data_IF_661567553921
#
_entry.id   IF_661567553921
#
_cell.length_a   1.000
_cell.length_b   1.000
_cell.length_c   1.000
_cell.angle_alpha   90.00
_cell.angle_beta   90.00
_cell.angle_gamma   90.00
#
_symmetry.space_group_name_H-M   'P 1'
#
loop_
_entity.id
_entity.type
_entity.pdbx_description
1 polymer ?
#
# COMPACT_ATOMS: atom_id res chain seq x y z
N UNK A 1 5.66 -8.80 8.32
CA UNK A 1 4.30 -8.39 7.80
C UNK A 1 3.21 -7.87 8.30
N UNK A 2 3.47 -7.73 10.16
CA UNK A 2 2.38 -6.53 10.60
C UNK A 2 2.59 -5.65 10.28
N UNK A 3 3.64 -4.72 10.66
CA UNK A 3 3.56 -3.43 9.44
C UNK A 3 3.14 -3.44 8.24
N UNK A 4 3.02 -4.33 7.26
CA UNK A 4 2.83 -4.12 5.80
C UNK A 4 0.92 -4.38 6.19
N UNK A 5 0.41 -5.06 7.27
CA UNK A 5 -1.10 -5.45 7.35
C UNK A 5 -1.38 -4.02 8.14
N UNK A 6 -1.03 -3.34 9.17
CA UNK A 6 -0.96 -1.92 9.18
C UNK A 6 -1.24 -0.76 8.47
N UNK A 7 -0.28 -0.87 7.14
CA UNK A 7 -0.38 0.07 6.19
C UNK A 7 -1.60 -0.15 5.09
N UNK A 8 -1.96 -1.54 5.18
CA UNK A 8 -3.37 -1.42 4.29
C UNK A 8 -4.02 -1.61 4.90
N UNK A 9 -4.06 -1.63 6.42
CA UNK A 9 -5.76 -1.21 6.90
C UNK A 9 -5.82 0.54 7.17
N UNK A 10 -4.63 0.82 7.45
CA UNK A 10 -4.39 2.53 7.21
C UNK A 10 -5.27 2.82 6.09
N UNK A 11 -4.69 2.46 5.07
CA UNK A 11 -4.71 3.43 3.63
C UNK A 11 -6.26 3.47 3.44
N UNK A 12 -7.11 2.36 4.11
CA UNK A 12 -8.56 2.71 4.14
C UNK A 12 -9.26 3.29 4.73
N UNK A 13 -8.11 4.09 5.97
CA UNK A 13 -9.21 4.92 6.62
C UNK A 13 -8.74 6.37 6.17
N UNK A 14 -7.09 6.24 5.68
CA UNK A 14 -6.76 7.57 5.57
C UNK A 14 -5.66 7.30 4.11
N UNK A 15 -6.22 7.87 3.50
CA UNK A 15 -5.15 7.90 2.12
C UNK A 15 -4.37 9.03 1.74
N UNK A 16 -3.04 8.57 2.51
CA UNK A 16 -2.03 9.58 2.49
C UNK A 16 -0.90 8.71 1.76
N UNK A 17 -0.43 9.68 0.67
CA UNK A 17 0.63 9.40 -0.21
C UNK A 17 1.95 8.13 0.26
N UNK A 18 2.32 8.60 1.47
CA UNK A 18 3.82 8.35 2.07
C UNK A 18 3.25 6.64 2.47
N UNK A 19 1.69 6.38 2.91
CA UNK A 19 1.68 4.77 2.69
C UNK A 19 1.74 3.77 1.68
N UNK A 20 1.48 4.54 0.19
CA UNK A 20 1.05 4.35 -1.01
C UNK A 20 2.45 3.69 -1.06
N UNK A 21 3.59 4.97 -0.86
CA UNK A 21 4.67 4.26 -1.77
C UNK A 21 5.44 3.52 -0.59
N UNK A 22 5.24 3.39 0.86
CA UNK A 22 5.66 2.16 1.60
C UNK A 22 5.16 0.78 1.45
N UNK A 23 4.35 0.53 0.49
CA UNK A 23 3.62 -0.52 0.29
C UNK A 23 4.00 -0.91 -0.83
N UNK A 24 4.34 0.21 -1.62
CA UNK A 24 4.88 -0.20 -2.96
C UNK A 24 6.26 -0.74 -3.04
N UNK A 25 7.02 -0.31 -1.58
CA UNK A 25 8.43 -1.13 -1.75
C UNK A 25 8.21 -2.32 -1.19
N UNK A 26 7.22 -2.77 0.35
CA UNK A 26 6.92 -3.96 0.76
C UNK A 26 6.36 -5.01 -0.42
N UNK A 27 5.75 -4.62 -1.11
CA UNK A 27 4.99 -6.11 -2.18
C UNK A 27 6.16 -5.83 -2.92
N UNK A 28 6.62 -4.89 -3.70
CA UNK A 28 8.07 -5.22 -4.47
C UNK A 28 9.16 -5.72 -3.81
N UNK A 29 9.45 -5.94 -2.53
CA UNK A 29 10.62 -6.68 -2.18
C UNK A 29 10.21 -7.24 -1.65
N UNK A 30 9.22 -7.36 0.10
CA UNK A 30 9.47 -8.58 0.87
C UNK A 30 8.25 -9.20 0.82
N UNK A 31 6.74 -8.88 0.33
CA UNK A 31 5.93 -9.47 0.51
C UNK A 31 4.96 -9.30 -0.55
N UNK A 32 3.95 -10.62 -1.33
CA UNK A 32 2.99 -10.12 -2.42
C UNK A 32 1.89 -9.90 -1.38
N UNK A 33 0.48 -9.39 -2.29
CA UNK A 33 -0.62 -8.62 -1.82
C UNK A 33 -1.27 -9.55 -0.97
N UNK A 34 -1.18 -10.77 -1.35
CA UNK A 34 -1.85 -12.60 -0.86
C UNK A 34 -1.38 -12.68 0.58
N UNK A 35 0.27 -12.58 0.68
CA UNK A 35 0.51 -12.27 1.96
C UNK A 35 0.40 -11.65 3.06
N UNK A 36 0.07 -9.86 2.34
CA UNK A 36 -0.55 -8.88 2.93
C UNK A 36 -1.90 -8.93 3.34
N UNK A 37 -3.17 -9.32 2.99
CA UNK A 37 -4.20 -9.83 2.81
C UNK A 37 -4.36 -10.83 3.75
N UNK A 38 -3.78 -11.72 4.10
CA UNK A 38 -3.91 -12.91 5.04
C UNK A 38 -3.55 -12.26 6.12
N UNK A 39 -2.36 -11.50 6.47
CA UNK A 39 -1.63 -11.01 7.64
C UNK A 39 -2.83 -10.07 8.23
N UNK A 40 -3.69 -9.50 7.16
CA UNK A 40 -4.74 -8.43 7.88
C UNK A 40 -5.62 -9.24 8.15
N UNK A 41 -6.18 -9.96 7.65
CA UNK A 41 -7.37 -10.48 8.17
C UNK A 41 -7.10 -11.32 9.04
N UNK A 42 -5.91 -12.58 9.61
CA UNK A 42 -5.41 -12.84 10.73
C UNK A 42 -5.45 -12.15 11.93
N UNK A 43 -4.78 -10.43 11.64
CA UNK A 43 -4.79 -9.67 12.62
C UNK A 43 -6.12 -8.50 13.06
N UNK A 44 -6.59 -8.35 12.11
CA UNK A 44 -7.91 -7.41 12.24
C UNK A 44 -9.44 -7.50 11.85
N UNK A 45 -9.22 -8.94 11.28
CA UNK A 45 -10.70 -10.13 11.09
C UNK A 45 -11.38 -8.93 10.36
N UNK A 46 -12.19 -8.82 10.86
CA UNK A 46 -13.69 -8.02 9.41
C UNK A 46 -13.21 -6.54 9.77
N UNK A 47 -12.74 -6.19 10.59
CA UNK A 47 -12.05 -4.71 10.01
C UNK A 47 -11.18 -4.90 8.58
N UNK A 48 -10.79 -5.85 8.50
CA UNK A 48 -9.64 -5.49 7.22
C UNK A 48 -10.91 -6.09 5.97
N UNK A 49 -10.74 -5.45 4.66
CA UNK A 49 -11.75 -5.74 3.68
C UNK A 49 -10.69 -5.78 2.44
N UNK A 50 -10.16 -7.48 1.74
CA UNK A 50 -9.56 -7.40 0.55
C UNK A 50 -9.92 -6.44 -0.58
N UNK A 51 -11.19 -6.74 -0.60
CA UNK A 51 -11.96 -6.12 -2.09
C UNK A 51 -11.58 -4.50 -1.93
N UNK A 52 -11.54 -3.88 -0.84
CA UNK A 52 -11.41 -2.66 -0.61
C UNK A 52 -9.84 -2.36 -0.88
N UNK A 53 -9.08 -3.05 -0.11
CA UNK A 53 -7.78 -2.49 0.21
C UNK A 53 -7.30 -2.61 -1.76
N UNK A 54 -7.35 -4.03 -2.19
CA UNK A 54 -7.17 -3.84 -3.66
C UNK A 54 -7.69 -2.73 -4.37
N UNK A 55 -9.19 -2.00 -4.28
CA UNK A 55 -9.67 -0.99 -5.20
C UNK A 55 -8.96 0.28 -4.78
N UNK A 56 -8.62 0.55 -3.13
CA UNK A 56 -7.59 1.34 -3.01
C UNK A 56 -6.39 1.55 -3.07
N UNK A 57 -5.73 0.54 -3.92
CA UNK A 57 -4.18 0.73 -3.93
C UNK A 57 -4.68 0.88 -5.90
N UNK A 58 -5.28 0.75 -6.21
CA UNK A 58 -5.34 1.43 -7.42
C UNK A 58 -5.93 2.71 -7.77
N UNK A 59 -6.28 3.20 -6.52
CA UNK A 59 -7.13 4.56 -6.70
C UNK A 59 -6.30 5.17 -6.17
N UNK A 60 -6.32 7.04 -6.71
CA UNK A 60 -5.89 7.67 -6.42
C UNK A 60 -5.99 9.05 -6.13
N UNK A 61 -7.50 9.07 -6.57
CA UNK A 61 -8.31 10.75 -5.97
C UNK A 61 -8.19 10.56 -4.46
N UNK A 62 -7.95 11.82 -4.61
CA UNK A 62 -8.05 12.07 -3.09
C UNK A 62 -7.37 12.16 -1.77
N UNK A 63 -6.21 11.86 -2.42
CA UNK A 63 -4.79 11.43 -1.82
C UNK A 63 -4.05 12.80 -1.15
N UNK A 64 -3.76 12.60 0.19
CA UNK A 64 -3.04 13.40 0.70
C UNK A 64 -1.71 13.16 1.16
N UNK A 65 -1.25 14.33 -0.23
CA UNK A 65 0.06 14.76 -0.48
C UNK A 65 1.17 15.26 0.27
N UNK A 66 0.51 16.04 1.86
CA UNK A 66 1.17 16.79 2.74
C UNK A 66 2.65 16.21 3.45
N UNK A 67 2.74 15.19 3.65
CA UNK A 67 3.88 14.32 3.77
C UNK A 67 4.88 14.17 3.36
N UNK A 68 6.01 14.87 3.07
CA UNK A 68 7.03 14.47 2.42
C UNK A 68 7.49 13.32 2.43
N UNK A 69 7.60 12.77 1.19
CA UNK A 69 8.46 10.94 0.95
C UNK A 69 10.14 11.17 1.02
N UNK A 70 10.45 10.54 1.93
CA UNK A 70 12.27 10.59 1.74
C UNK A 70 12.75 9.32 1.06
N UNK A 71 13.29 9.37 -0.06
CA UNK A 71 13.69 8.19 -0.82
C UNK A 71 15.28 8.09 0.31
N UNK A 72 16.46 6.77 0.69
CA UNK A 72 17.42 6.46 0.71
C UNK A 72 18.01 6.54 -0.59
N UNK A 73 19.38 7.61 -0.82
CA UNK A 73 20.38 7.36 -1.92
C UNK A 73 20.39 6.05 -2.76
N UNK A 74 19.74 6.25 -4.37
CA UNK A 74 19.57 5.69 -4.75
C UNK A 74 18.45 4.19 -4.92
N UNK A 75 17.07 5.00 -4.59
CA UNK A 75 16.00 4.31 -4.18
C UNK A 75 14.64 5.08 -4.62
N UNK A 76 15.37 6.20 -5.31
CA UNK A 76 14.35 7.13 -5.48
C UNK A 76 13.09 7.11 -7.10
N UNK A 77 12.13 6.58 -6.74
CA UNK A 77 11.28 6.49 -7.67
C UNK A 77 9.79 7.60 -8.06
N UNK A 78 9.93 7.67 -8.97
CA UNK A 78 8.96 8.68 -9.80
C UNK A 78 7.72 8.27 -9.31
N UNK A 79 6.71 9.16 -8.90
CA UNK A 79 5.13 8.88 -8.36
C UNK A 79 4.37 8.61 -9.39
N UNK A 80 4.76 8.94 -10.78
CA UNK A 80 4.14 7.70 -11.81
C UNK A 80 4.28 6.40 -11.91
N UNK A 81 5.59 5.71 -12.19
CA UNK A 81 6.23 4.47 -11.27
C UNK A 81 5.57 3.86 -10.67
N UNK A 82 5.13 4.08 -9.34
CA UNK A 82 5.03 4.20 -7.94
C UNK A 82 3.25 3.86 -8.54
N UNK A 83 2.69 4.56 -8.97
CA UNK A 83 1.24 4.49 -9.06
C UNK A 83 0.50 3.39 -10.19
N UNK A 84 1.82 3.36 -11.28
CA UNK A 84 1.99 2.10 -12.29
C UNK A 84 1.97 0.58 -11.74
N UNK A 85 2.78 0.50 -10.86
CA UNK A 85 3.27 -0.40 -10.38
C UNK A 85 1.96 -0.70 -8.97
N UNK A 86 1.62 -0.08 -8.75
CA UNK A 86 0.68 -0.31 -7.36
C UNK A 86 -0.99 -1.37 -7.97
N UNK A 87 -1.34 -0.29 -9.64
CA UNK A 87 -2.28 -1.03 -9.82
C UNK A 87 -2.02 -2.12 -10.13
N UNK A 88 -0.85 -2.76 -11.04
CA UNK A 88 -0.62 -3.47 -11.21
C UNK A 88 -0.95 -5.24 -10.33
N UNK A 89 -0.08 -4.65 -8.88
CA UNK A 89 0.00 -5.35 -7.69
C UNK A 89 -1.32 -5.90 -7.02
N UNK A 90 -2.28 -4.82 -7.29
CA UNK A 90 -3.58 -5.16 -7.03
C UNK A 90 -4.44 -5.76 -7.49
N UNK A 91 -4.02 -6.66 -9.30
CA UNK A 91 -4.49 -7.28 -9.79
C UNK A 91 -3.93 -8.52 -9.52
N UNK A 92 -3.21 -9.05 -8.45
CA UNK A 92 -2.31 -10.25 -8.71
C UNK A 92 -3.50 -10.81 -7.93
#
# INVERSE_FOLDING_TARGET
ATLAAMKALALGQRAKWKDYVDLYFIIKDHFDIRQISEKSREIFGNLFNEKLFRSQLAYFDGINYQETVEFLPGFEVADKIIKKKLIEFSLN
#
